data_IF_403568754249
#
_entry.id   IF_403568754249
#
_cell.length_a   1.000
_cell.length_b   1.000
_cell.length_c   1.000
_cell.angle_alpha   90.00
_cell.angle_beta   90.00
_cell.angle_gamma   90.00
#
_symmetry.space_group_name_H-M   'P 1'
#
loop_
_entity.id
_entity.type
_entity.pdbx_description
1 polymer ?
#
# COMPACT_ATOMS: atom_id res chain seq x y z
N UNK A 1 0.76 -11.77 -9.08
CA UNK A 1 1.78 -11.58 -7.93
C UNK A 1 1.10 -10.58 -6.95
N UNK A 2 1.45 -9.23 -7.18
CA UNK A 2 0.87 -7.64 -6.22
C UNK A 2 -0.62 -7.95 -5.72
N UNK A 3 -1.19 -8.10 -6.76
CA UNK A 3 -3.12 -8.18 -6.28
C UNK A 3 -3.02 -9.51 -5.04
N UNK A 4 -1.80 -10.80 -5.22
CA UNK A 4 -2.51 -12.24 -3.78
C UNK A 4 -1.80 -11.81 -2.99
N UNK A 5 -0.48 -11.13 -3.30
CA UNK A 5 0.20 -10.56 -1.57
C UNK A 5 -1.15 -9.90 -0.53
N UNK A 6 -2.29 -9.26 -1.09
CA UNK A 6 -3.03 -8.41 -0.74
C UNK A 6 -4.39 -9.82 0.26
N UNK A 7 -3.88 -10.56 -0.51
CA UNK A 7 -5.03 -11.55 -0.24
C UNK A 7 -6.60 -11.37 -0.20
N UNK A 8 -6.74 -10.91 -1.59
CA UNK A 8 -8.04 -10.53 -1.98
C UNK A 8 -8.33 -11.14 -3.34
N UNK A 9 -9.51 -11.91 -3.24
CA UNK A 9 -9.73 -12.98 -4.76
C UNK A 9 -10.14 -11.14 -5.41
N UNK A 10 -9.65 -12.02 -6.88
CA UNK A 10 -9.98 -11.20 -7.88
C UNK A 10 -11.25 -10.97 -8.51
N UNK A 11 -12.25 -11.69 -7.96
CA UNK A 11 -13.47 -11.86 -8.07
C UNK A 11 -14.29 -10.76 -7.35
N UNK A 12 -13.51 -10.55 -6.26
CA UNK A 12 -13.92 -8.85 -5.27
C UNK A 12 -13.51 -8.01 -5.62
N UNK A 13 -12.38 -7.67 -6.77
CA UNK A 13 -11.75 -6.44 -7.09
C UNK A 13 -12.55 -5.57 -7.84
N UNK A 14 -13.38 -4.54 -7.72
CA UNK A 14 -13.63 -3.73 -8.26
C UNK A 14 -12.85 -2.67 -9.10
N UNK A 15 -11.94 -2.13 -8.80
CA UNK A 15 -10.59 -1.46 -9.44
C UNK A 15 -9.55 -1.37 -8.66
N UNK A 16 -8.30 -1.41 -9.67
CA UNK A 16 -7.67 -1.20 -9.14
C UNK A 16 -6.28 -0.35 -10.21
N UNK A 17 -5.70 0.50 -9.64
CA UNK A 17 -5.10 1.73 -9.93
C UNK A 17 -3.85 2.35 -9.08
N UNK A 18 -3.34 3.25 -9.61
CA UNK A 18 -2.24 4.28 -9.00
C UNK A 18 -3.71 4.76 -9.14
N UNK A 19 -3.48 5.95 -7.76
CA UNK A 19 -4.78 6.92 -7.58
C UNK A 19 -3.79 8.25 -7.37
N UNK A 20 -4.56 9.38 -8.12
CA UNK A 20 -3.98 10.64 -8.18
C UNK A 20 -5.45 11.61 -7.45
N UNK A 21 -4.65 12.56 -6.61
CA UNK A 21 -6.03 13.70 -6.26
C UNK A 21 -5.42 15.10 -6.43
N UNK A 22 -5.52 15.85 -7.34
CA UNK A 22 -4.92 17.48 -7.54
C UNK A 22 -5.62 18.04 -6.23
N UNK A 23 -4.64 18.74 -6.16
CA UNK A 23 -4.88 19.94 -4.84
C UNK A 23 -5.99 20.81 -5.48
N UNK A 24 -6.90 21.15 -4.56
CA UNK A 24 -8.01 21.63 -4.86
C UNK A 24 -8.43 23.03 -3.49
N UNK A 25 -9.01 24.44 -3.38
CA UNK A 25 -9.50 25.10 -2.72
C UNK A 25 -10.25 24.01 -1.84
N UNK A 26 -10.95 23.12 -1.63
CA UNK A 26 -11.74 22.10 -1.13
C UNK A 26 -10.88 20.91 -0.53
N UNK A 27 -9.93 20.45 -1.23
CA UNK A 27 -9.20 19.10 -1.36
C UNK A 27 -7.65 19.31 -1.20
N UNK A 28 -6.77 18.29 -0.22
CA UNK A 28 -5.29 18.50 0.08
C UNK A 28 -5.37 17.56 -1.70
N UNK A 29 -3.91 18.33 -1.81
CA UNK A 29 -3.32 16.85 -3.21
C UNK A 29 -3.31 15.61 -2.35
N UNK A 30 -2.97 14.15 -3.05
CA UNK A 30 -2.74 13.21 -2.45
C UNK A 30 -1.84 12.10 -3.76
N UNK A 31 -0.84 11.45 -3.45
CA UNK A 31 -0.48 10.56 -4.50
C UNK A 31 -0.80 8.80 -3.71
N UNK A 32 -1.65 7.64 -4.36
CA UNK A 32 -1.36 6.44 -3.65
C UNK A 32 -0.78 5.97 -5.05
N UNK A 33 0.52 5.55 -4.51
CA UNK A 33 1.09 4.41 -5.85
C UNK A 33 0.03 3.28 -6.43
N UNK A 34 -0.58 2.98 -5.32
CA UNK A 34 -1.72 1.49 -6.16
C UNK A 34 -2.66 1.65 -4.74
N UNK A 35 -3.62 1.58 -5.25
CA UNK A 35 -4.68 1.74 -4.80
C UNK A 35 -6.20 0.69 -5.23
N UNK A 36 -6.21 -0.85 -4.59
CA UNK A 36 -7.47 -1.34 -4.87
C UNK A 36 -8.33 -1.36 -4.15
N UNK A 37 -10.10 -1.28 -5.01
CA UNK A 37 -11.09 -1.51 -4.08
C UNK A 37 -11.80 -2.60 -4.59
N UNK A 38 -12.26 -3.28 -3.08
CA UNK A 38 -12.93 -4.15 -3.43
C UNK A 38 -14.41 -4.17 -2.83
N UNK A 39 -15.66 -4.98 -3.40
CA UNK A 39 -17.12 -5.28 -3.26
C UNK A 39 -17.00 -5.00 -1.70
N UNK A 40 -16.49 -5.22 -0.94
CA UNK A 40 -16.65 -5.35 0.32
C UNK A 40 -15.96 -4.05 1.33
N UNK A 41 -16.10 -2.80 0.82
CA UNK A 41 -15.76 -1.50 1.13
C UNK A 41 -14.76 -1.81 1.84
N UNK A 42 -13.72 -1.89 1.12
CA UNK A 42 -12.28 -2.31 1.50
C UNK A 42 -11.71 -1.25 0.41
N UNK A 43 -10.46 -0.02 0.54
CA UNK A 43 -9.46 0.16 0.02
C UNK A 43 -8.22 0.21 0.40
N UNK A 44 -7.33 -0.96 -0.16
CA UNK A 44 -6.39 -1.60 0.13
C UNK A 44 -5.48 -0.33 -0.63
N UNK A 45 -4.50 0.89 0.06
CA UNK A 45 -4.32 1.93 0.34
C UNK A 45 -2.74 1.50 0.41
N UNK A 46 -1.75 1.03 -1.39
CA UNK A 46 -0.58 0.79 -1.05
C UNK A 46 0.58 1.55 -1.36
N UNK A 47 1.33 1.55 -0.28
CA UNK A 47 2.39 2.58 -0.87
C UNK A 47 3.95 1.59 -0.86
N UNK A 48 4.82 1.98 -1.84
CA UNK A 48 6.27 1.50 -2.14
C UNK A 48 7.40 2.11 -1.59
N UNK A 49 7.98 1.62 -0.83
CA UNK A 49 9.63 1.86 -0.40
C UNK A 49 10.77 1.33 -1.36
N UNK A 50 11.47 1.36 -2.10
CA UNK A 50 12.90 0.80 -2.43
C UNK A 50 13.80 1.73 -1.92
N UNK A 51 14.23 1.02 -0.72
CA UNK A 51 15.66 2.28 -0.35
C UNK A 51 16.89 1.55 0.16
N UNK A 52 17.90 2.19 -0.62
CA UNK A 52 19.01 1.24 0.16
C UNK A 52 19.37 1.33 1.48
N UNK A 53 18.66 2.25 2.44
CA UNK A 53 18.61 2.57 3.91
C UNK A 53 17.38 1.79 4.43
N UNK A 54 17.61 1.78 5.61
CA UNK A 54 16.44 0.87 6.52
C UNK A 54 15.72 2.12 6.12
N UNK A 55 13.97 1.36 6.31
CA UNK A 55 12.44 2.14 6.48
C UNK A 55 12.22 2.04 7.79
N UNK A 56 12.59 3.67 8.35
CA UNK A 56 12.27 3.99 9.65
C UNK A 56 10.31 4.42 10.27
N UNK A 57 10.52 4.47 11.26
CA UNK A 57 8.78 4.99 11.85
C UNK A 57 8.20 6.20 11.05
N UNK A 58 9.43 7.19 10.44
CA UNK A 58 8.60 8.26 9.37
C UNK A 58 7.50 7.74 8.54
N UNK A 59 7.65 6.37 8.05
CA UNK A 59 6.77 5.66 7.26
C UNK A 59 5.51 6.24 7.17
N UNK A 60 5.14 5.74 8.58
CA UNK A 60 3.97 5.79 9.10
C UNK A 60 3.42 7.56 9.25
N UNK A 61 3.75 8.00 9.56
CA UNK A 61 3.61 9.44 9.48
C UNK A 61 3.31 10.21 8.09
N UNK A 62 3.94 9.90 7.08
CA UNK A 62 4.03 9.69 5.67
C UNK A 62 2.65 9.35 5.08
N UNK A 63 2.32 8.08 5.48
CA UNK A 63 0.88 7.58 5.30
C UNK A 63 0.20 8.00 5.85
N UNK A 64 -0.43 8.23 7.24
CA UNK A 64 -1.27 8.67 7.96
C UNK A 64 -1.80 10.30 7.13
N UNK A 65 -0.72 10.94 6.69
CA UNK A 65 -0.98 12.18 6.14
C UNK A 65 -1.57 12.22 4.88
N UNK A 66 -0.88 10.80 4.46
CA UNK A 66 -1.62 10.92 3.00
C UNK A 66 -3.27 10.27 2.92
N UNK A 67 -3.13 9.17 3.82
CA UNK A 67 -4.72 8.75 4.29
C UNK A 67 -6.10 9.99 4.69
N UNK A 68 -5.20 10.81 5.54
CA UNK A 68 -5.60 12.29 5.84
C UNK A 68 -6.43 12.62 4.69
N UNK A 69 -5.51 13.28 3.50
CA UNK A 69 -5.68 13.76 2.37
C UNK A 69 -6.34 13.07 1.31
N UNK A 70 -6.49 11.79 1.80
CA UNK A 70 -7.12 11.24 0.94
C UNK A 70 -8.72 11.16 0.94
N UNK A 71 -9.55 11.56 -0.37
CA UNK A 71 -10.67 11.97 -0.15
C UNK A 71 -11.76 10.53 -0.80
N UNK A 72 -11.45 9.71 0.35
CA UNK A 72 -12.46 7.89 0.00
C UNK A 72 -13.72 8.27 0.04
N UNK A 73 -14.29 7.40 -1.37
CA UNK A 73 -16.30 7.23 -0.78
C UNK A 73 -16.16 7.11 0.25
N UNK A 74 -17.50 7.40 0.82
CA UNK A 74 -17.65 7.29 2.49
C UNK A 74 -18.87 5.36 2.59
N UNK A 75 -18.13 5.45 4.11
CA UNK A 75 -18.25 3.81 4.37
C UNK A 75 -17.24 2.79 4.25
N UNK A 76 -16.05 3.55 2.94
CA UNK A 76 -14.73 2.71 2.66
C UNK A 76 -14.25 2.68 4.03
N UNK A 77 -13.32 1.73 4.46
CA UNK A 77 -12.48 1.50 5.41
C UNK A 77 -11.08 1.69 4.42
N UNK A 78 -10.14 2.18 5.31
CA UNK A 78 -8.80 2.47 4.58
C UNK A 78 -7.77 1.58 4.67
N UNK A 79 -7.38 0.73 4.11
CA UNK A 79 -6.34 -0.60 5.05
C UNK A 79 -4.85 -0.06 4.41
N UNK A 80 -4.03 0.68 4.96
CA UNK A 80 -2.38 0.76 4.95
C UNK A 80 -2.03 -0.25 4.50
N UNK A 81 -0.99 -0.34 3.26
CA UNK A 81 -0.52 -1.71 3.02
C UNK A 81 0.93 -1.27 2.76
N UNK A 82 2.41 -1.29 3.33
CA UNK A 82 4.07 -1.03 2.82
C UNK A 82 4.33 -2.36 1.75
N UNK A 83 4.45 -1.74 0.66
CA UNK A 83 5.86 -2.36 -0.02
C UNK A 83 6.54 -1.80 0.08
N UNK A 84 8.00 -3.18 0.43
CA UNK A 84 9.05 -2.40 0.44
C UNK A 84 10.22 -3.81 -0.46
N UNK A 85 11.21 -3.02 -0.54
CA UNK A 85 12.63 -3.32 -1.21
C UNK A 85 14.01 -3.37 0.25
N UNK A 86 14.43 -4.20 0.17
CA UNK A 86 15.22 -3.81 1.63
C UNK A 86 14.58 -3.61 2.91
N UNK A 87 15.61 -2.98 3.86
CA UNK A 87 15.17 -3.23 5.31
C UNK A 87 14.16 -2.28 6.30
N UNK A 88 12.81 -2.84 6.82
CA UNK A 88 12.44 -2.44 7.72
C UNK A 88 12.62 -2.35 9.04
N UNK A 89 12.67 -1.08 9.85
CA UNK A 89 12.74 -1.16 11.33
C UNK A 89 11.71 -2.09 12.27
N UNK A 90 11.67 -2.54 13.31
CA UNK A 90 11.38 -3.00 13.73
C UNK A 90 9.83 -2.46 14.53
N UNK A 91 10.62 -1.14 14.73
CA UNK A 91 9.75 -0.15 15.46
C UNK A 91 8.44 0.42 14.19
N UNK A 92 8.51 -0.20 12.91
CA UNK A 92 7.36 -0.04 11.85
C UNK A 92 6.47 -1.34 12.23
N UNK A 93 7.63 -2.41 12.46
CA UNK A 93 6.66 -3.63 12.99
C UNK A 93 5.96 -3.56 14.09
N UNK A 94 6.62 -3.23 15.00
CA UNK A 94 5.62 -3.11 16.18
C UNK A 94 4.39 -2.01 16.44
N UNK A 95 4.89 -1.00 15.52
CA UNK A 95 3.43 0.30 15.55
C UNK A 95 2.05 -0.67 15.47
N UNK A 96 2.06 -1.41 14.47
CA UNK A 96 1.26 -2.48 14.13
C UNK A 96 0.15 -1.64 13.13
N UNK A 97 0.53 -0.70 12.44
CA UNK A 97 0.02 0.31 11.74
C UNK A 97 -0.47 -0.30 10.25
N UNK A 98 0.67 -0.74 9.69
CA UNK A 98 -0.13 -1.30 8.21
C UNK A 98 -0.39 -2.84 8.47
N UNK A 99 -1.52 -3.08 7.76
CA UNK A 99 -1.98 -4.81 7.79
C UNK A 99 -1.20 -5.37 7.65
N UNK A 100 -0.42 -5.17 6.42
CA UNK A 100 0.47 -5.59 5.57
C UNK A 100 1.99 -4.77 5.91
N UNK A 101 3.16 -5.41 5.55
CA UNK A 101 4.50 -5.36 5.16
C UNK A 101 4.81 -6.39 4.03
N UNK A 102 4.99 -5.89 3.14
CA UNK A 102 5.35 -6.97 2.13
C UNK A 102 6.37 -6.66 1.55
N UNK A 103 7.63 -7.36 1.39
CA UNK A 103 8.66 -7.76 0.61
C UNK A 103 8.71 -7.86 -0.68
N UNK A 104 9.01 -7.10 -1.78
CA UNK A 104 8.81 -7.45 -2.95
C UNK A 104 9.75 -8.31 -3.43
N UNK A 105 11.73 -8.52 -2.66
CA UNK A 105 12.27 -8.95 -2.94
C UNK A 105 11.91 -10.74 -3.00
N UNK A 106 11.42 -11.20 -2.52
CA UNK A 106 10.42 -12.56 -2.13
C UNK A 106 9.74 -13.03 -3.57
N UNK A 107 9.48 -12.27 -4.10
CA UNK A 107 8.57 -12.34 -5.68
C UNK A 107 9.55 -12.15 -6.41
N UNK A 108 10.38 -11.72 -6.50
CA UNK A 108 11.70 -11.51 -7.55
C UNK A 108 11.83 -13.23 -7.84
N UNK A 109 12.66 -13.62 -6.80
CA UNK A 109 13.58 -14.68 -6.96
C UNK A 109 12.72 -15.84 -7.26
N UNK A 110 11.09 -16.32 -7.01
CA UNK A 110 10.12 -17.11 -7.53
C UNK A 110 10.53 -17.24 -9.17
N UNK A 111 10.01 -16.20 -9.76
CA UNK A 111 10.45 -15.54 -11.21
C UNK A 111 11.67 -16.93 -11.93
N UNK A 112 12.64 -16.51 -11.05
CA UNK A 112 14.03 -16.76 -11.65
C UNK A 112 13.98 -18.42 -11.67
N UNK A 113 13.33 -18.81 -10.27
CA UNK A 113 13.58 -20.56 -10.75
C UNK A 113 12.02 -21.65 -11.50
N UNK A 114 11.30 -20.93 -12.08
CA UNK A 114 10.03 -21.32 -12.82
C UNK A 114 11.00 -21.56 -14.34
N UNK A 115 11.35 -21.08 -14.60
CA UNK A 115 12.28 -20.99 -16.26
C UNK A 115 13.28 -22.14 -16.83
N UNK A 116 13.48 -23.16 -15.57
CA UNK A 116 14.33 -23.95 -15.78
C UNK A 116 13.64 -25.32 -15.84
#
# INVERSE_FOLDING_TARGET
>A
MLIQSLEVSGSDIVADNPYFQRSTTRKHGCQIDYLVQTKGWNLFVCEFKFNRRMIGIEIISEMTEKLKNFSAPKGFAKIPILFHLGEVSSGVHDANYFYKIIDIGDYLEDTVNHKN
#
